data_IF_899647448597
#
_entry.id   IF_899647448597
#
_cell.length_a   1.000
_cell.length_b   1.000
_cell.length_c   1.000
_cell.angle_alpha   90.00
_cell.angle_beta   90.00
_cell.angle_gamma   90.00
#
_symmetry.space_group_name_H-M   'P 1'
#
loop_
_entity.id
_entity.type
_entity.pdbx_description
1 polymer ?
#
# COMPACT_ATOMS: atom_id res chain seq x y z
N UNK A 1 -26.21 33.75 -28.12
CA UNK A 1 -25.03 34.74 -28.18
C UNK A 1 -25.21 35.52 -26.96
N UNK A 2 -24.16 35.27 -25.51
CA UNK A 2 -24.11 35.94 -24.09
C UNK A 2 -22.38 35.22 -24.08
N UNK A 3 -22.04 36.60 -23.75
CA UNK A 3 -20.76 36.80 -23.75
C UNK A 3 -19.69 36.54 -22.71
N UNK A 4 -17.91 35.80 -23.07
CA UNK A 4 -16.94 35.46 -22.14
C UNK A 4 -17.18 36.88 -21.30
N UNK A 5 -16.58 36.22 -19.98
CA UNK A 5 -15.35 37.18 -19.23
C UNK A 5 -14.32 36.59 -19.23
N UNK A 6 -12.92 35.86 -19.57
CA UNK A 6 -12.34 35.45 -18.63
C UNK A 6 -11.10 36.46 -18.05
N UNK A 7 -11.06 36.27 -16.78
CA UNK A 7 -10.30 37.20 -16.22
C UNK A 7 -8.26 35.90 -16.34
N UNK A 8 -7.85 36.78 -17.17
CA UNK A 8 -6.62 37.09 -16.73
C UNK A 8 -6.28 37.94 -16.10
N UNK A 9 -5.42 37.43 -14.90
CA UNK A 9 -4.79 38.24 -14.15
C UNK A 9 -3.37 37.72 -13.66
N UNK A 10 -2.04 39.05 -14.21
CA UNK A 10 -0.78 38.38 -14.56
C UNK A 10 -0.18 39.12 -13.40
N UNK A 11 1.33 39.16 -13.41
CA UNK A 11 2.65 39.81 -13.40
C UNK A 11 3.46 39.44 -11.21
N UNK A 12 4.63 38.91 -11.72
CA UNK A 12 5.56 39.04 -10.99
C UNK A 12 6.13 38.44 -9.54
N UNK A 13 7.16 38.65 -8.64
CA UNK A 13 8.13 38.38 -9.48
C UNK A 13 9.23 37.60 -8.29
N UNK A 14 10.94 37.22 -9.19
CA UNK A 14 11.70 36.77 -8.27
C UNK A 14 11.92 36.80 -7.02
N UNK A 15 12.79 35.88 -5.81
CA UNK A 15 13.24 36.48 -5.13
C UNK A 15 14.80 35.06 -5.11
N UNK A 16 15.78 35.52 -5.40
CA UNK A 16 16.66 34.71 -5.12
C UNK A 16 17.22 34.62 -3.47
N UNK A 17 17.64 33.76 -3.14
CA UNK A 17 18.15 33.28 -1.63
C UNK A 17 19.61 32.19 -2.32
N UNK A 18 20.77 32.94 -2.03
CA UNK A 18 22.19 33.23 -1.80
C UNK A 18 22.80 32.10 -0.45
N UNK A 19 23.18 30.62 -0.66
CA UNK A 19 23.56 30.19 0.07
C UNK A 19 25.01 30.70 0.53
N UNK A 20 25.45 31.00 1.49
CA UNK A 20 26.86 31.53 1.93
C UNK A 20 27.51 30.59 2.23
N UNK A 21 28.81 29.97 1.91
CA UNK A 21 29.61 29.16 2.38
C UNK A 21 30.46 30.14 3.12
N UNK A 22 30.38 30.24 4.48
CA UNK A 22 31.57 30.67 5.41
C UNK A 22 32.00 29.61 5.86
N UNK A 23 33.63 28.95 5.42
CA UNK A 23 34.22 28.21 5.44
C UNK A 23 36.07 28.94 5.75
N UNK A 24 36.53 29.10 6.77
CA UNK A 24 37.60 30.14 6.69
C UNK A 24 38.83 29.03 6.40
N UNK A 25 39.65 29.94 5.38
CA UNK A 25 40.93 29.77 5.43
C UNK A 25 41.64 29.82 5.93
N UNK A 26 42.31 29.40 6.59
CA UNK A 26 43.82 29.79 7.39
C UNK A 26 45.17 28.91 7.09
N UNK A 27 45.77 29.34 5.66
CA UNK A 27 47.53 29.35 6.12
C UNK A 27 48.31 30.27 6.80
N UNK A 28 49.34 30.02 7.53
CA UNK A 28 50.67 29.79 7.37
C UNK A 28 51.36 28.46 8.64
N UNK A 29 52.81 27.58 7.51
CA UNK A 29 53.48 27.80 7.50
C UNK A 29 54.24 26.38 7.30
N UNK A 30 55.59 26.06 6.50
CA UNK A 30 56.07 25.29 6.40
C UNK A 30 56.71 24.32 7.25
N UNK A 31 56.80 23.25 7.43
CA UNK A 31 57.35 21.83 7.14
C UNK A 31 58.33 21.46 8.17
N UNK A 32 58.18 20.74 9.19
CA UNK A 32 59.29 19.45 9.69
C UNK A 32 58.95 18.42 9.46
N UNK A 33 59.60 17.06 9.58
CA UNK A 33 58.90 15.51 9.52
C UNK A 33 59.20 14.82 10.98
N UNK A 34 59.30 13.85 11.23
CA UNK A 34 58.21 12.76 11.82
C UNK A 34 58.19 12.36 12.95
N UNK A 35 56.88 11.74 13.44
CA UNK A 35 56.95 11.23 14.63
C UNK A 35 55.59 9.79 14.51
N UNK A 36 55.85 8.62 13.99
CA UNK A 36 54.35 8.02 13.89
C UNK A 36 54.49 7.26 15.38
N UNK A 37 52.88 8.03 15.93
CA UNK A 37 52.25 7.16 16.60
C UNK A 37 51.20 6.62 16.38
N UNK A 38 50.96 5.18 16.19
CA UNK A 38 50.08 4.49 16.03
C UNK A 38 48.60 5.43 17.41
N UNK A 39 47.89 6.29 16.41
CA UNK A 39 46.59 6.72 17.41
C UNK A 39 45.52 5.76 17.26
N UNK A 40 45.06 5.52 18.54
CA UNK A 40 43.95 5.03 19.00
C UNK A 40 42.59 5.32 18.19
N UNK A 41 41.80 4.97 16.81
CA UNK A 41 41.05 5.00 16.50
C UNK A 41 39.77 4.53 16.80
N UNK A 42 39.33 5.63 17.38
CA UNK A 42 37.42 5.85 17.94
C UNK A 42 36.83 5.88 16.71
N UNK A 43 36.38 5.21 16.10
CA UNK A 43 35.53 5.20 14.70
C UNK A 43 34.13 5.36 15.73
N UNK A 44 33.24 5.94 16.06
CA UNK A 44 32.00 6.00 16.11
C UNK A 44 31.42 6.20 14.83
N UNK A 45 30.94 4.81 14.85
CA UNK A 45 30.19 4.84 13.83
C UNK A 45 29.02 4.63 14.39
N UNK A 46 28.14 5.95 14.02
CA UNK A 46 27.05 6.13 14.47
C UNK A 46 26.04 5.03 14.04
N UNK A 47 25.37 4.17 14.78
CA UNK A 47 24.29 3.38 14.60
C UNK A 47 22.51 3.48 13.53
N UNK A 48 23.22 3.02 12.30
CA UNK A 48 21.28 3.07 11.98
C UNK A 48 20.38 2.40 12.53
N UNK A 49 19.73 3.06 13.29
CA UNK A 49 18.59 2.08 14.01
C UNK A 49 17.61 1.51 13.30
N UNK A 50 17.41 0.44 13.64
CA UNK A 50 16.51 -0.78 12.30
C UNK A 50 15.66 0.20 11.44
N UNK A 51 15.86 -0.45 10.63
CA UNK A 51 14.85 -0.24 9.22
C UNK A 51 13.11 -1.39 9.65
N UNK A 52 12.44 -1.05 10.06
CA UNK A 52 11.31 -1.69 10.47
C UNK A 52 11.48 -3.19 9.70
N UNK A 53 11.37 -4.25 10.20
CA UNK A 53 11.13 -5.46 9.31
C UNK A 53 10.09 -5.79 8.58
N UNK A 54 10.09 -6.07 7.16
CA UNK A 54 8.95 -6.18 6.46
C UNK A 54 8.31 -7.24 7.21
N UNK A 55 6.96 -7.43 6.61
CA UNK A 55 6.02 -8.21 7.45
C UNK A 55 6.19 -9.62 6.54
N UNK A 56 5.64 -10.40 7.63
CA UNK A 56 5.71 -12.16 6.90
C UNK A 56 4.74 -12.40 5.66
N UNK A 57 4.91 -13.11 4.59
CA UNK A 57 3.76 -12.96 3.42
C UNK A 57 2.33 -13.54 4.53
N UNK A 58 2.24 -14.39 5.01
CA UNK A 58 0.89 -14.84 6.24
C UNK A 58 0.34 -13.63 6.89
N UNK A 59 1.01 -12.62 7.44
CA UNK A 59 0.23 -11.23 7.92
C UNK A 59 -0.42 -10.88 6.60
N UNK A 60 -0.24 -10.62 5.85
CA UNK A 60 -0.86 -10.26 4.60
C UNK A 60 -2.46 -11.22 4.26
N UNK A 61 -1.92 -12.05 3.57
CA UNK A 61 -2.37 -13.03 2.96
C UNK A 61 -3.99 -13.58 4.21
N UNK A 62 -3.64 -13.44 5.27
CA UNK A 62 -4.18 -13.70 6.45
C UNK A 62 -5.66 -12.82 6.32
N UNK A 63 -4.90 -10.98 6.28
CA UNK A 63 -6.68 -9.88 6.13
C UNK A 63 -6.96 -10.41 4.99
N UNK A 64 -7.23 -11.07 3.84
CA UNK A 64 -7.31 -11.44 2.63
C UNK A 64 -8.04 -12.72 2.81
N UNK A 65 -7.74 -13.74 3.69
CA UNK A 65 -8.82 -14.79 3.87
C UNK A 65 -9.71 -14.48 4.71
N UNK A 66 -9.56 -13.68 5.94
CA UNK A 66 -10.28 -13.13 6.64
C UNK A 66 -11.24 -12.29 5.42
N UNK A 67 -11.14 -11.57 4.99
CA UNK A 67 -11.56 -10.62 4.13
C UNK A 67 -12.70 -11.41 2.97
N UNK A 68 -12.35 -12.83 2.64
CA UNK A 68 -13.15 -13.88 1.68
C UNK A 68 -13.65 -14.78 2.28
N UNK A 69 -13.68 -14.79 3.55
CA UNK A 69 -14.37 -15.70 4.67
C UNK A 69 -15.59 -15.21 4.28
N UNK A 70 -17.06 -16.65 4.33
CA UNK A 70 -17.94 -15.93 4.34
C UNK A 70 -18.95 -16.45 5.87
N UNK A 71 -18.03 -16.65 6.66
CA UNK A 71 -18.57 -17.24 7.64
C UNK A 71 -17.91 -15.80 9.11
N UNK A 72 -17.40 -15.27 8.44
CA UNK A 72 -16.47 -13.67 9.25
C UNK A 72 -17.75 -12.97 8.87
N UNK A 73 -18.54 -11.95 9.71
CA UNK A 73 -19.62 -11.43 10.00
C UNK A 73 -18.91 -9.72 9.08
N UNK A 74 -19.59 -9.21 8.05
CA UNK A 74 -19.20 -8.14 7.78
C UNK A 74 -18.72 -7.35 8.88
N UNK A 75 -18.94 -6.48 10.35
CA UNK A 75 -18.83 -5.83 10.58
C UNK A 75 -17.37 -6.35 11.33
N UNK A 76 -16.96 -7.64 11.67
CA UNK A 76 -15.41 -7.76 12.12
C UNK A 76 -14.10 -7.48 10.95
N UNK A 77 -15.21 -7.95 9.76
CA UNK A 77 -14.48 -7.56 7.97
C UNK A 77 -13.98 -5.99 8.19
N UNK A 78 -14.99 -4.54 8.78
CA UNK A 78 -14.74 -3.40 8.53
C UNK A 78 -13.18 -3.09 9.13
N UNK A 79 -12.83 -3.42 9.88
CA UNK A 79 -11.69 -3.36 10.68
C UNK A 79 -10.35 -3.92 9.71
N UNK A 80 -9.97 -4.72 8.76
CA UNK A 80 -9.54 -5.05 7.76
C UNK A 80 -9.19 -4.54 6.17
N UNK A 81 -10.06 -3.24 5.94
CA UNK A 81 -9.70 -2.20 5.09
C UNK A 81 -9.35 -0.58 6.00
N UNK A 82 -8.56 0.09 5.13
CA UNK A 82 -8.10 1.28 5.42
C UNK A 82 -9.38 1.70 5.51
N UNK A 83 -9.74 2.76 6.15
CA UNK A 83 -11.05 3.33 6.44
C UNK A 83 -12.39 3.43 6.11
N UNK A 84 -12.49 1.55 6.25
CA UNK A 84 -13.71 1.77 6.06
C UNK A 84 -14.83 1.95 7.25
N UNK A 85 -15.85 1.94 7.39
CA UNK A 85 -17.27 2.67 7.77
C UNK A 85 -17.87 1.47 8.56
N UNK A 86 -18.35 1.69 9.80
CA UNK A 86 -19.51 0.44 10.14
C UNK A 86 -20.64 0.11 8.91
N UNK A 87 -20.57 1.49 8.33
CA UNK A 87 -21.88 1.49 7.69
C UNK A 87 -21.66 1.01 5.96
N UNK A 88 -20.23 0.13 6.04
CA UNK A 88 -19.75 -0.39 4.49
C UNK A 88 -19.66 -1.95 4.60
N UNK A 89 -20.00 -2.67 6.11
CA UNK A 89 -20.02 -3.90 6.57
C UNK A 89 -20.74 -4.59 6.29
N UNK A 90 -22.18 -4.34 5.42
CA UNK A 90 -23.17 -5.35 4.32
C UNK A 90 -22.63 -5.20 2.71
N UNK A 91 -21.89 -4.05 2.93
CA UNK A 91 -21.23 -4.28 1.34
C UNK A 91 -20.11 -4.93 1.15
N UNK A 92 -18.91 -4.96 2.09
CA UNK A 92 -17.98 -5.90 2.24
C UNK A 92 -18.71 -7.48 2.39
N UNK A 93 -19.53 -7.86 3.47
CA UNK A 93 -20.10 -8.73 3.49
C UNK A 93 -20.08 -9.88 2.34
N UNK A 94 -21.09 -8.30 1.29
CA UNK A 94 -21.54 -9.03 -0.15
C UNK A 94 -20.35 -9.36 -0.86
N UNK A 95 -19.08 -9.01 -0.77
CA UNK A 95 -18.16 -9.45 -0.89
C UNK A 95 -17.51 -11.30 -1.24
N UNK A 96 -17.63 -11.62 -0.10
CA UNK A 96 -17.47 -13.12 0.75
C UNK A 96 -18.73 -13.85 0.27
N UNK A 97 -19.86 -13.81 0.00
CA UNK A 97 -21.24 -13.97 -0.34
C UNK A 97 -20.74 -14.57 -1.76
N UNK A 98 -20.39 -13.35 -2.22
CA UNK A 98 -20.41 -13.46 -4.16
C UNK A 98 -18.83 -14.91 -4.46
N UNK A 99 -18.33 -14.35 -3.38
CA UNK A 99 -17.32 -16.10 -3.55
C UNK A 99 -17.78 -16.93 -3.47
N UNK A 100 -18.35 -17.33 -2.49
CA UNK A 100 -18.87 -18.41 -1.81
C UNK A 100 -19.95 -18.68 -3.17
N UNK A 101 -21.13 -17.98 -3.45
CA UNK A 101 -22.31 -18.87 -4.61
C UNK A 101 -21.73 -18.37 -6.07
N UNK A 102 -20.66 -17.99 -6.63
CA UNK A 102 -19.76 -18.04 -7.91
C UNK A 102 -18.54 -19.48 -7.89
N UNK A 103 -18.75 -19.93 -6.35
CA UNK A 103 -17.83 -20.97 -6.82
C UNK A 103 -16.39 -20.98 -6.53
N UNK A 104 -15.93 -19.77 -6.36
CA UNK A 104 -14.44 -19.43 -6.04
C UNK A 104 -13.93 -19.86 -4.87
N UNK A 105 -14.81 -20.31 -3.79
CA UNK A 105 -14.16 -21.34 -2.90
C UNK A 105 -14.01 -22.57 -2.43
N UNK A 106 -12.82 -23.06 -2.01
CA UNK A 106 -11.69 -22.46 -0.87
C UNK A 106 -11.05 -21.48 -2.47
N UNK A 107 -10.07 -20.69 -1.55
CA UNK A 107 -9.25 -19.70 -2.09
C UNK A 107 -7.82 -20.40 -1.56
N UNK A 108 -6.57 -20.18 -2.61
CA UNK A 108 -5.61 -20.15 -1.92
C UNK A 108 -4.65 -18.71 -2.31
N UNK A 109 -4.28 -18.19 -1.33
CA UNK A 109 -3.25 -16.83 -1.50
C UNK A 109 -1.95 -17.56 -1.67
N UNK A 110 -0.87 -16.11 -2.09
CA UNK A 110 -0.08 -16.20 -1.52
C UNK A 110 0.78 -15.16 -1.80
N UNK A 111 1.33 -14.26 -1.43
CA UNK A 111 2.12 -13.12 -1.06
C UNK A 111 3.85 -12.99 -1.58
N UNK A 112 4.03 -12.50 -2.33
CA UNK A 112 5.19 -12.28 -2.80
C UNK A 112 5.46 -11.03 -3.27
N UNK A 113 7.15 -10.61 -3.29
CA UNK A 113 7.55 -9.40 -3.58
C UNK A 113 7.19 -8.36 -2.89
N UNK A 114 7.04 -8.24 -1.42
CA UNK A 114 6.71 -7.68 -0.30
C UNK A 114 8.00 -6.60 0.11
N UNK A 115 7.60 -5.50 -0.58
CA UNK A 115 8.26 -4.19 -0.20
C UNK A 115 7.99 -3.11 0.40
N UNK A 116 8.48 -2.12 0.97
CA UNK A 116 7.56 -1.00 1.73
C UNK A 116 7.30 0.16 0.58
N UNK A 117 6.44 0.39 0.18
CA UNK A 117 5.77 1.36 -0.38
C UNK A 117 6.57 2.52 -0.92
N UNK A 118 6.63 3.29 -2.15
CA UNK A 118 6.88 4.26 -2.07
C UNK A 118 6.32 5.53 -2.06
N UNK A 119 4.73 5.07 -2.39
CA UNK A 119 4.24 6.49 -2.33
C UNK A 119 3.03 6.44 -1.21
N UNK A 120 3.20 5.58 -0.05
CA UNK A 120 2.76 5.92 0.86
C UNK A 120 3.64 4.78 2.24
N UNK A 121 4.03 6.36 3.24
CA UNK A 121 5.10 5.54 4.18
C UNK A 121 4.52 5.12 4.72
N UNK A 122 5.02 3.93 5.26
CA UNK A 122 4.65 2.79 6.30
C UNK A 122 3.74 1.84 5.66
N UNK A 123 3.61 1.81 4.58
CA UNK A 123 2.41 0.73 3.57
C UNK A 123 3.70 -0.25 3.26
N UNK A 124 3.25 -1.68 2.64
CA UNK A 124 3.72 -2.63 1.93
C UNK A 124 2.90 -2.81 1.07
N UNK A 125 3.76 -3.15 -0.57
CA UNK A 125 3.26 -3.47 -1.60
C UNK A 125 3.83 -4.96 -1.50
N UNK A 126 2.58 -5.79 -2.10
CA UNK A 126 3.24 -7.60 -2.58
C UNK A 126 2.58 -7.67 -3.82
N UNK A 127 2.79 -8.48 -4.78
CA UNK A 127 2.33 -9.23 -5.25
C UNK A 127 1.19 -10.09 -4.96
N UNK A 128 0.51 -10.48 -4.78
CA UNK A 128 -0.25 -11.41 -4.76
C UNK A 128 -1.03 -12.21 -5.37
N UNK A 129 -0.98 -13.67 -5.18
CA UNK A 129 -1.67 -14.44 -6.19
C UNK A 129 -2.81 -15.23 -5.75
N UNK A 130 -3.91 -15.18 -6.51
CA UNK A 130 -5.30 -15.64 -6.24
C UNK A 130 -5.77 -16.98 -6.88
N UNK A 131 -5.60 -17.85 -6.14
CA UNK A 131 -6.12 -19.37 -6.57
C UNK A 131 -7.56 -19.61 -6.07
N UNK A 132 -8.53 -20.23 -7.50
CA UNK A 132 -9.85 -20.37 -7.02
C UNK A 132 -9.98 -21.84 -7.36
N UNK A 133 -11.22 -22.46 -6.49
CA UNK A 133 -11.39 -23.71 -6.59
C UNK A 133 -12.35 -23.69 -8.25
N UNK A 134 -12.28 -22.44 -8.74
CA UNK A 134 -13.62 -22.59 -10.26
C UNK A 134 -12.03 -22.98 -11.02
N UNK A 135 -12.12 -23.98 -12.18
CA UNK A 135 -10.99 -24.39 -13.07
C UNK A 135 -11.25 -22.93 -13.94
N UNK A 136 -12.47 -22.65 -14.29
CA UNK A 136 -13.03 -21.44 -15.62
C UNK A 136 -12.38 -20.10 -15.68
N UNK A 137 -12.60 -19.79 -13.49
CA UNK A 137 -11.64 -18.74 -13.15
C UNK A 137 -10.49 -18.54 -13.56
N UNK A 138 -9.54 -19.02 -13.13
CA UNK A 138 -8.13 -19.44 -13.38
C UNK A 138 -7.55 -18.76 -12.28
N UNK A 139 -6.23 -18.40 -12.19
CA UNK A 139 -5.47 -17.71 -11.54
C UNK A 139 -4.75 -16.38 -11.52
N UNK A 140 -4.88 -15.85 -10.51
CA UNK A 140 -4.23 -14.19 -10.89
C UNK A 140 -3.68 -14.05 -10.07
N UNK A 141 -2.69 -12.77 -10.70
CA UNK A 141 -1.97 -12.16 -9.28
C UNK A 141 -2.00 -10.85 -9.59
N UNK A 142 -2.42 -9.96 -8.81
CA UNK A 142 -2.55 -7.99 -8.48
C UNK A 142 -1.98 -7.85 -7.78
N UNK A 143 -0.80 -6.60 -7.85
CA UNK A 143 -0.38 -5.78 -6.43
C UNK A 143 -1.23 -5.49 -5.84
N UNK A 144 -1.29 -5.53 -4.44
CA UNK A 144 -2.01 -4.94 -3.37
C UNK A 144 -1.43 -4.21 -2.50
N UNK A 145 -1.62 -3.01 -2.08
CA UNK A 145 -1.49 -2.26 -1.23
C UNK A 145 -1.68 -2.69 0.26
N UNK A 146 -0.95 -2.55 1.61
CA UNK A 146 -1.57 -2.87 2.76
C UNK A 146 -1.14 -1.89 3.85
N UNK A 147 -1.92 -1.51 5.01
CA UNK A 147 -1.29 -0.14 5.67
C UNK A 147 -1.15 -1.28 6.52
N UNK A 148 -0.44 -0.54 8.19
CA UNK A 148 -0.40 -1.17 8.99
C UNK A 148 -1.60 -0.86 10.02
N UNK A 149 -1.67 -1.46 10.91
CA UNK A 149 -2.90 -1.28 11.93
C UNK A 149 -2.71 -2.09 13.18
N UNK A 150 -2.42 -1.24 14.30
CA UNK A 150 -2.63 -2.13 15.74
C UNK A 150 -1.98 -3.33 15.26
N UNK A 151 -0.57 -3.29 15.48
CA UNK A 151 0.63 -4.31 15.28
C UNK A 151 0.04 -5.51 14.17
N UNK A 152 -0.66 -5.20 13.05
CA UNK A 152 -1.24 -6.07 12.09
C UNK A 152 -1.21 -5.71 10.68
N UNK A 153 -1.68 -5.56 9.65
CA UNK A 153 -2.37 -4.99 8.56
C UNK A 153 -3.92 -5.22 8.45
N UNK A 154 -4.04 -4.39 7.22
CA UNK A 154 -5.54 -3.79 6.73
C UNK A 154 -5.05 -3.83 5.35
N UNK A 155 -6.19 -3.49 4.32
CA UNK A 155 -5.92 -3.63 2.92
C UNK A 155 -6.22 -2.03 2.43
N UNK A 156 -5.05 -1.60 1.89
CA UNK A 156 -5.23 -0.32 1.44
C UNK A 156 -7.05 0.23 0.88
N UNK A 157 -7.03 1.42 0.83
CA UNK A 157 -8.81 2.34 0.83
C UNK A 157 -8.79 1.68 -0.67
N UNK A 158 -7.66 2.11 -1.40
CA UNK A 158 -7.76 1.87 -3.10
C UNK A 158 -7.54 0.29 -3.98
N UNK A 159 -6.66 -0.31 -3.25
CA UNK A 159 -6.98 -1.42 -2.97
C UNK A 159 -7.95 -2.35 -3.76
N UNK A 160 -8.84 -1.77 -1.65
CA UNK A 160 -10.08 -2.56 -1.33
C UNK A 160 -11.19 -2.12 -2.41
N UNK A 161 -10.97 -0.74 -2.15
CA UNK A 161 -12.35 0.13 -3.93
C UNK A 161 -11.77 -0.85 -4.91
N UNK A 162 -11.03 -1.18 -5.76
CA UNK A 162 -10.52 -1.96 -6.96
C UNK A 162 -10.55 -3.77 -7.01
N UNK A 163 -10.40 -4.43 -5.72
CA UNK A 163 -11.16 -4.94 -5.88
C UNK A 163 -12.80 -5.42 -5.78
N UNK A 164 -13.52 -4.74 -4.62
CA UNK A 164 -14.54 -4.50 -4.87
C UNK A 164 -15.67 -3.85 -5.70
N UNK A 165 -14.61 -3.36 -7.20
CA UNK A 165 -15.39 -3.12 -8.52
C UNK A 165 -15.48 -4.03 -8.86
N UNK A 166 -14.47 -4.98 -9.10
CA UNK A 166 -13.92 -6.07 -9.51
C UNK A 166 -15.27 -7.23 -9.00
N UNK A 167 -15.29 -7.35 -8.34
CA UNK A 167 -16.56 -8.35 -7.25
C UNK A 167 -17.93 -8.38 -7.23
N UNK A 168 -18.34 -6.54 -7.95
CA UNK A 168 -19.52 -6.22 -8.12
C UNK A 168 -19.92 -6.38 -9.84
N UNK A 169 -18.62 -6.16 -10.50
CA UNK A 169 -18.91 -6.97 -11.95
C UNK A 169 -19.24 -8.12 -12.19
N UNK A 170 -18.72 -8.95 -11.75
CA UNK A 170 -18.81 -10.60 -11.87
C UNK A 170 -20.44 -11.22 -10.64
N UNK A 171 -20.57 -10.30 -9.70
CA UNK A 171 -21.95 -10.56 -8.79
C UNK A 171 -23.01 -10.51 -9.77
N UNK A 172 -22.94 -9.16 -11.02
CA UNK A 172 -24.30 -8.91 -11.52
C UNK A 172 -24.38 -10.00 -12.23
N UNK A 173 -23.68 -11.11 -13.31
CA UNK A 173 -23.75 -11.89 -14.22
C UNK A 173 -24.07 -12.88 -13.98
N UNK A 174 -25.09 -13.19 -12.61
CA UNK A 174 -25.66 -14.77 -12.02
C UNK A 174 -27.05 -15.00 -11.99
N UNK A 175 -27.54 -13.51 -12.79
CA UNK A 175 -29.31 -14.11 -12.88
C UNK A 175 -29.42 -14.39 -14.33
N UNK A 176 -30.46 -15.88 -14.56
CA UNK A 176 -30.74 -15.75 -15.59
C UNK A 176 -31.75 -15.13 -15.90
N UNK A 177 -32.21 -15.12 -17.25
CA UNK A 177 -33.06 -14.02 -18.04
C UNK A 177 -34.20 -15.10 -17.17
N UNK A 178 -35.54 -14.45 -16.69
CA UNK A 178 -36.72 -14.68 -16.52
C UNK A 178 -37.48 -14.70 -17.89
N UNK A 179 -37.86 -16.02 -18.38
CA UNK A 179 -38.63 -15.81 -19.34
C UNK A 179 -40.05 -15.07 -19.21
N UNK A 180 -40.42 -14.24 -20.05
CA UNK A 180 -41.66 -13.60 -19.94
C UNK A 180 -42.87 -14.66 -20.63
N UNK A 181 -43.63 -14.87 -20.10
CA UNK A 181 -45.18 -15.58 -20.39
C UNK A 181 -45.83 -15.12 -21.27
#
# INVERSE_FOLDING_TARGET
>A
MSRQRIALSTVSTALAAVLALSGCAGHPQPAEPPTEVPVTATTTVAAEPPSSPLPAPEALTDVLYRLSDPEIPGAEKVSLIESAKPTDAATIDKFATALKDGGYLPLTLDAAGITWSDRHPGNVTADVTVNTANPDAGGFAFPMEFTPRDGGWQLSQETAKTLLAFGKAHAGSTAPPTPTP
#
